data_IF_398763116509
#
_entry.id   IF_398763116509
#
_cell.length_a   1.000
_cell.length_b   1.000
_cell.length_c   1.000
_cell.angle_alpha   90.00
_cell.angle_beta   90.00
_cell.angle_gamma   90.00
#
_symmetry.space_group_name_H-M   'P 1'
#
loop_
_entity.id
_entity.type
_entity.pdbx_description
1 polymer ?
#
# COMPACT_ATOMS: atom_id res chain seq x y z
N UNK A 1 7.16 15.66 19.80
CA UNK A 1 7.40 16.55 18.63
C UNK A 1 6.81 15.51 17.57
N UNK A 2 6.08 16.33 16.90
CA UNK A 2 5.46 15.74 15.88
C UNK A 2 6.39 15.33 14.46
N UNK A 3 6.80 14.38 14.11
CA UNK A 3 7.99 14.39 13.08
C UNK A 3 7.66 14.65 11.76
N UNK A 4 8.45 15.63 11.49
CA UNK A 4 7.78 16.52 9.87
C UNK A 4 8.52 15.99 8.66
N UNK A 5 7.58 15.85 7.92
CA UNK A 5 7.91 15.22 6.71
C UNK A 5 8.97 16.46 5.83
N UNK A 6 9.64 16.25 5.48
CA UNK A 6 10.22 17.50 4.24
C UNK A 6 9.67 17.10 3.51
N UNK A 7 8.62 18.18 2.59
CA UNK A 7 8.22 18.42 1.12
C UNK A 7 8.72 19.55 0.22
N UNK A 8 9.93 20.49 1.36
CA UNK A 8 10.25 21.37 0.55
C UNK A 8 11.75 21.31 0.08
N UNK A 9 12.54 20.49 0.85
CA UNK A 9 14.17 20.31 0.40
C UNK A 9 14.40 19.89 -0.93
N UNK A 10 15.13 19.37 -2.10
CA UNK A 10 15.39 19.21 -2.89
C UNK A 10 15.80 17.69 -2.97
N UNK A 11 15.01 16.71 -3.46
CA UNK A 11 15.42 15.27 -3.33
C UNK A 11 17.21 15.02 -3.11
N UNK A 12 17.41 13.96 -2.47
CA UNK A 12 19.23 13.78 -2.40
C UNK A 12 20.01 14.34 -1.58
N UNK A 13 19.27 15.77 -0.57
CA UNK A 13 19.63 16.19 0.60
C UNK A 13 19.57 15.61 2.04
N UNK A 14 18.29 13.94 2.12
CA UNK A 14 18.57 13.26 3.22
C UNK A 14 19.25 12.46 3.00
N UNK A 15 20.23 12.13 1.60
CA UNK A 15 20.38 10.64 1.55
C UNK A 15 21.40 10.33 2.85
N UNK A 16 21.59 9.10 2.58
CA UNK A 16 22.13 8.01 4.10
C UNK A 16 23.36 8.54 3.62
N UNK A 17 24.42 8.92 4.93
CA UNK A 17 25.71 9.31 5.02
C UNK A 17 26.34 8.33 6.03
N UNK A 18 27.71 7.66 6.02
CA UNK A 18 28.29 6.73 7.15
C UNK A 18 27.88 5.59 6.67
N UNK A 19 27.89 5.43 8.53
CA UNK A 19 27.27 3.86 8.55
C UNK A 19 25.74 3.35 8.03
N UNK A 20 25.21 4.37 8.01
CA UNK A 20 24.25 4.10 7.57
C UNK A 20 24.17 3.75 6.05
N UNK A 21 24.62 4.36 5.30
CA UNK A 21 24.57 4.33 4.16
C UNK A 21 25.37 3.37 3.85
N UNK A 22 26.66 2.62 4.64
CA UNK A 22 27.36 1.45 4.52
C UNK A 22 25.94 -0.05 4.55
N UNK A 23 25.51 0.57 5.59
CA UNK A 23 24.55 -0.62 5.68
C UNK A 23 23.21 -0.95 4.55
N UNK A 24 22.56 -0.11 4.57
CA UNK A 24 21.80 0.25 3.25
C UNK A 24 22.81 -0.63 1.92
N UNK A 25 23.62 -0.28 1.36
CA UNK A 25 24.71 -0.91 0.57
C UNK A 25 24.44 -2.58 1.14
N UNK A 26 25.19 -2.57 2.15
CA UNK A 26 25.07 -4.42 2.64
C UNK A 26 23.97 -5.29 2.53
N UNK A 27 22.65 -4.81 2.82
CA UNK A 27 21.39 -4.69 2.59
C UNK A 27 20.83 -5.47 1.39
N UNK A 28 21.39 -4.25 0.34
CA UNK A 28 20.73 -4.24 -1.38
C UNK A 28 21.81 -5.24 -1.72
N UNK A 29 22.77 -6.12 -1.06
CA UNK A 29 23.45 -6.62 -1.63
C UNK A 29 23.07 -8.55 -1.25
N UNK A 30 21.96 -8.43 -0.41
CA UNK A 30 21.24 -9.61 -0.15
C UNK A 30 20.85 -10.29 -1.00
N UNK A 31 20.67 -11.41 -1.20
CA UNK A 31 19.92 -12.35 -2.08
C UNK A 31 17.98 -12.00 -1.10
N UNK A 32 17.52 -11.82 -2.31
CA UNK A 32 15.93 -11.84 -1.53
C UNK A 32 15.57 -13.17 -0.72
N UNK A 33 16.01 -14.06 -0.13
CA UNK A 33 15.55 -14.94 0.14
C UNK A 33 15.33 -15.06 1.75
N UNK A 34 14.53 -15.88 2.42
CA UNK A 34 13.88 -15.62 3.85
C UNK A 34 15.18 -15.49 4.90
N UNK A 35 16.14 -16.76 4.63
CA UNK A 35 17.19 -16.93 5.00
C UNK A 35 18.17 -15.50 5.48
N UNK A 36 18.30 -14.35 4.32
CA UNK A 36 18.76 -13.47 4.71
C UNK A 36 18.01 -12.20 5.42
N UNK A 37 16.70 -12.47 6.07
CA UNK A 37 15.97 -11.37 6.51
C UNK A 37 16.50 -11.31 8.34
N UNK A 38 16.76 -12.17 8.87
CA UNK A 38 17.63 -11.98 9.43
C UNK A 38 18.94 -11.09 9.89
N UNK A 39 19.86 -10.97 8.57
CA UNK A 39 20.78 -10.39 8.54
C UNK A 39 20.78 -9.27 8.34
N UNK A 40 19.66 -8.84 7.05
CA UNK A 40 19.33 -7.57 6.48
C UNK A 40 18.63 -6.59 7.80
N UNK A 41 17.59 -7.53 8.93
CA UNK A 41 17.38 -7.06 10.25
C UNK A 41 18.25 -6.65 11.32
N UNK A 42 19.49 -6.80 11.28
CA UNK A 42 20.60 -6.93 12.11
C UNK A 42 20.96 -5.52 11.66
N UNK A 43 21.34 -5.76 10.26
CA UNK A 43 22.38 -4.59 9.11
C UNK A 43 21.23 -2.95 9.66
N UNK A 44 20.28 -2.90 9.81
CA UNK A 44 19.35 -2.09 9.71
C UNK A 44 19.79 -1.15 10.85
N UNK A 45 19.91 -1.62 11.98
CA UNK A 45 20.08 -0.74 13.46
C UNK A 45 21.03 0.31 13.66
N UNK A 46 21.57 0.69 12.02
CA UNK A 46 22.37 2.22 12.09
C UNK A 46 21.56 3.14 11.24
N UNK A 47 20.25 2.29 10.79
CA UNK A 47 19.41 3.41 10.07
C UNK A 47 18.21 4.13 11.43
N UNK A 48 18.18 2.71 11.89
CA UNK A 48 17.18 3.33 13.36
C UNK A 48 17.51 4.24 14.66
N UNK A 49 19.13 4.30 14.67
CA UNK A 49 20.00 5.09 15.72
C UNK A 49 20.00 6.44 14.99
N UNK A 50 19.71 6.69 13.71
CA UNK A 50 19.85 8.01 13.16
C UNK A 50 18.86 9.24 13.70
N UNK A 51 19.28 10.10 14.09
CA UNK A 51 18.31 11.37 14.52
C UNK A 51 17.59 11.98 13.54
N UNK A 52 17.91 11.34 11.75
CA UNK A 52 17.47 11.67 10.31
C UNK A 52 15.98 11.69 10.74
N UNK A 53 15.00 12.13 10.37
CA UNK A 53 13.42 12.25 10.58
C UNK A 53 13.09 11.27 9.03
N UNK A 54 13.88 11.50 7.92
CA UNK A 54 13.73 10.97 6.76
C UNK A 54 15.05 10.57 5.92
N UNK A 55 14.73 10.00 4.91
CA UNK A 55 16.17 9.86 3.90
C UNK A 55 15.56 9.39 2.65
N UNK A 56 16.38 10.06 1.44
CA UNK A 56 16.57 10.03 0.72
C UNK A 56 16.87 8.31 0.05
N UNK A 57 16.45 7.96 -0.43
CA UNK A 57 16.75 6.41 -1.36
C UNK A 57 16.53 6.27 -2.69
N UNK A 58 17.24 5.92 -3.45
CA UNK A 58 16.63 5.19 -4.72
C UNK A 58 16.28 3.83 -4.36
N UNK A 59 15.28 3.44 -4.71
CA UNK A 59 14.35 1.99 -4.97
C UNK A 59 13.57 1.63 -5.90
N UNK A 60 14.16 0.62 -6.39
CA UNK A 60 13.52 0.04 -7.72
C UNK A 60 13.43 0.69 -8.86
N UNK A 61 15.19 1.72 -8.85
CA UNK A 61 14.80 2.99 -9.55
C UNK A 61 13.98 4.00 -10.11
N UNK A 62 13.32 4.13 -8.75
CA UNK A 62 12.26 5.11 -8.38
C UNK A 62 13.17 5.85 -7.10
N UNK A 63 12.62 7.28 -7.16
CA UNK A 63 13.70 8.59 -6.06
C UNK A 63 12.55 8.35 -4.94
N UNK A 64 12.63 8.06 -4.00
CA UNK A 64 12.02 7.95 -2.61
C UNK A 64 12.19 8.79 -1.53
N UNK A 65 11.26 9.41 -0.84
CA UNK A 65 11.59 10.20 0.67
C UNK A 65 11.04 9.59 1.55
N UNK A 66 12.06 8.71 2.40
CA UNK A 66 10.92 7.67 3.06
C UNK A 66 10.91 8.02 4.83
N UNK A 67 10.03 8.13 6.01
CA UNK A 67 9.98 8.28 6.62
C UNK A 67 11.10 7.10 7.96
N UNK A 68 11.83 7.20 8.62
CA UNK A 68 12.67 6.56 9.65
C UNK A 68 11.66 6.04 10.56
N UNK A 69 10.86 7.06 11.43
CA UNK A 69 9.85 6.11 12.55
C UNK A 69 8.36 6.82 11.94
N UNK A 70 7.66 6.38 13.02
CA UNK A 70 6.27 6.37 12.89
C UNK A 70 5.48 5.85 11.44
N UNK A 71 6.07 5.39 11.28
CA UNK A 71 4.77 4.18 9.94
C UNK A 71 6.31 2.68 9.91
N UNK A 72 5.32 1.76 10.42
CA UNK A 72 6.37 0.54 10.01
C UNK A 72 6.79 0.01 8.69
N UNK A 73 5.68 -0.11 7.45
CA UNK A 73 6.05 -0.11 6.37
C UNK A 73 7.10 0.98 5.51
N UNK A 74 7.01 2.00 5.81
CA UNK A 74 7.89 3.18 5.32
C UNK A 74 9.38 2.76 6.21
N UNK A 75 9.37 1.98 7.19
CA UNK A 75 10.45 2.12 7.63
C UNK A 75 10.83 0.49 7.42
N UNK A 76 10.66 -0.46 6.56
CA UNK A 76 10.57 -1.76 6.62
C UNK A 76 10.81 -1.34 4.71
N UNK A 77 9.92 -0.46 4.11
CA UNK A 77 10.37 -0.27 2.48
C UNK A 77 11.70 0.24 2.79
N UNK A 78 12.27 1.48 2.94
CA UNK A 78 12.93 2.06 3.38
C UNK A 78 14.58 1.45 4.03
N UNK A 79 14.20 0.30 4.51
CA UNK A 79 15.69 -0.61 5.16
C UNK A 79 15.59 -1.64 4.41
N UNK A 80 14.56 -2.67 3.90
CA UNK A 80 14.61 -4.30 3.27
C UNK A 80 13.12 -3.93 2.11
N UNK A 81 13.88 -3.12 1.09
CA UNK A 81 12.24 -3.34 0.22
C UNK A 81 12.05 -4.12 -0.40
N UNK A 82 13.32 -5.31 -0.95
CA UNK A 82 13.31 -6.80 -1.07
C UNK A 82 13.00 -7.90 -0.51
N UNK A 83 12.71 -7.61 0.91
CA UNK A 83 12.02 -8.03 1.88
C UNK A 83 10.76 -8.10 1.99
N UNK A 84 10.22 -6.94 1.98
CA UNK A 84 8.61 -6.53 2.49
C UNK A 84 7.69 -6.83 1.69
N UNK A 85 6.94 -7.55 2.18
CA UNK A 85 5.62 -8.56 1.02
C UNK A 85 6.34 -8.86 -0.15
N UNK A 86 7.06 -9.73 -0.21
CA UNK A 86 8.24 -10.34 -0.81
C UNK A 86 7.71 -11.40 -1.78
N UNK A 87 6.86 -12.39 -1.25
CA UNK A 87 5.44 -13.21 -1.98
C UNK A 87 4.29 -12.71 -2.66
N UNK A 88 3.81 -11.62 -2.38
CA UNK A 88 2.98 -10.80 -2.46
C UNK A 88 3.30 -10.21 -3.77
N UNK A 89 4.38 -9.28 -3.44
CA UNK A 89 4.89 -8.62 -4.18
C UNK A 89 5.08 -9.49 -5.76
N UNK A 90 5.53 -10.66 -5.39
CA UNK A 90 5.54 -11.48 -6.48
C UNK A 90 4.84 -12.07 -7.26
N UNK A 91 3.43 -12.08 -6.43
CA UNK A 91 2.46 -12.71 -7.20
C UNK A 91 1.65 -11.75 -7.88
N UNK A 92 1.59 -10.36 -7.42
CA UNK A 92 1.13 -9.18 -8.02
C UNK A 92 1.80 -8.95 -9.24
N UNK A 93 3.44 -9.29 -9.45
CA UNK A 93 4.12 -9.19 -10.67
C UNK A 93 3.69 -10.18 -11.53
N UNK A 94 3.25 -11.11 -11.03
CA UNK A 94 2.64 -12.50 -11.90
C UNK A 94 1.45 -12.07 -13.38
N UNK A 95 0.36 -11.10 -12.46
CA UNK A 95 -0.82 -10.33 -13.34
C UNK A 95 -0.63 -9.17 -13.52
N UNK A 96 0.27 -8.16 -13.11
CA UNK A 96 0.74 -6.58 -13.87
C UNK A 96 0.83 -7.19 -15.20
N UNK A 97 0.53 -6.17 -16.15
CA UNK A 97 0.75 -6.39 -17.70
C UNK A 97 0.22 -4.59 -18.33
N UNK A 98 1.02 -4.56 -19.34
CA UNK A 98 0.41 -3.03 -20.08
C UNK A 98 -0.86 -3.18 -19.96
N UNK A 99 -1.58 -1.63 -19.63
CA UNK A 99 -2.70 -1.48 -19.91
C UNK A 99 -3.50 -2.06 -18.47
N UNK A 100 -2.87 -3.02 -17.08
CA UNK A 100 -3.72 -3.45 -16.33
C UNK A 100 -4.30 -1.96 -15.27
N UNK A 101 -5.32 -2.31 -14.43
CA UNK A 101 -5.45 -1.32 -13.50
C UNK A 101 -5.69 -2.10 -12.35
N UNK A 102 -4.87 -1.60 -11.44
CA UNK A 102 -4.43 -1.77 -10.05
C UNK A 102 -4.59 -0.50 -9.16
N UNK A 103 -5.77 -1.44 -8.18
CA UNK A 103 -6.32 -0.64 -6.85
C UNK A 103 -5.37 -0.95 -5.38
N UNK A 104 -4.99 0.35 -5.14
CA UNK A 104 -4.35 0.38 -3.86
C UNK A 104 -4.94 0.83 -2.68
N UNK A 105 -5.93 -0.01 -1.91
CA UNK A 105 -6.82 0.49 -0.92
C UNK A 105 -6.12 0.36 0.42
N UNK A 106 -6.38 1.54 1.04
CA UNK A 106 -5.33 1.94 2.19
C UNK A 106 -4.19 2.20 1.74
N UNK A 107 -3.91 2.62 0.90
CA UNK A 107 -2.18 2.72 0.20
C UNK A 107 -1.50 3.24 1.29
N UNK A 108 -1.76 4.34 1.85
CA UNK A 108 -0.40 4.60 3.06
C UNK A 108 0.26 5.47 2.16
N UNK A 109 1.78 5.32 2.70
CA UNK A 109 2.78 6.33 2.01
C UNK A 109 3.29 5.46 0.58
N UNK A 110 2.38 4.68 -0.09
CA UNK A 110 2.18 4.19 -1.40
C UNK A 110 3.09 2.46 -1.67
N UNK A 111 3.41 2.15 -0.70
CA UNK A 111 4.12 1.04 -0.85
C UNK A 111 4.31 0.12 -2.00
N UNK A 112 2.96 -0.18 -2.51
CA UNK A 112 2.25 -1.39 -3.47
C UNK A 112 1.87 -0.37 -5.10
N UNK A 113 1.16 1.06 -4.31
CA UNK A 113 1.57 1.89 -5.70
C UNK A 113 2.85 1.80 -6.68
N UNK A 114 3.91 2.00 -5.62
CA UNK A 114 5.36 2.73 -6.09
C UNK A 114 5.72 1.16 -6.62
N UNK A 115 5.84 0.19 -5.91
CA UNK A 115 5.99 -1.12 -6.43
C UNK A 115 5.18 -1.79 -7.67
N UNK A 116 4.37 -1.32 -7.55
CA UNK A 116 3.55 -1.82 -9.26
C UNK A 116 4.18 -0.53 -10.29
N UNK A 117 4.67 0.79 -9.72
CA UNK A 117 4.85 1.40 -11.13
C UNK A 117 6.42 1.14 -11.68
N UNK A 118 6.65 0.38 -10.36
CA UNK A 118 8.60 0.54 -10.99
C UNK A 118 8.71 -0.96 -11.74
N UNK A 119 7.69 -1.72 -12.01
CA UNK A 119 7.46 -2.66 -13.14
C UNK A 119 7.37 -2.10 -14.87
N UNK A 120 6.96 -0.77 -14.65
CA UNK A 120 7.28 -0.17 -15.64
C UNK A 120 6.60 -0.86 -17.14
N UNK A 121 5.15 -1.05 -16.44
CA UNK A 121 3.95 -1.42 -17.76
C UNK A 121 3.97 -0.02 -18.30
N UNK A 122 3.62 -0.38 -19.63
CA UNK A 122 2.68 0.58 -20.39
C UNK A 122 1.87 0.94 -19.78
N UNK A 123 1.02 2.01 -19.68
CA UNK A 123 -0.35 2.28 -19.54
C UNK A 123 -0.81 1.69 -18.83
N UNK A 124 -0.04 1.48 -17.57
CA UNK A 124 -0.32 0.64 -15.84
C UNK A 124 -1.33 1.91 -15.76
N UNK A 125 -2.54 1.75 -14.90
CA UNK A 125 -3.12 2.51 -14.32
C UNK A 125 -3.80 2.47 -12.42
N UNK A 126 -2.54 3.03 -11.55
CA UNK A 126 -3.43 2.81 -10.16
C UNK A 126 -4.20 3.40 -9.90
N UNK A 127 -5.12 3.05 -9.28
CA UNK A 127 -6.14 3.87 -8.19
C UNK A 127 -5.78 3.40 -6.59
N UNK A 128 -5.27 5.00 -6.35
CA UNK A 128 -4.81 4.52 -4.76
C UNK A 128 -5.91 5.68 -4.06
N UNK A 129 -6.13 4.70 -3.05
CA UNK A 129 -6.92 5.66 -1.86
C UNK A 129 -6.45 5.29 -0.62
N UNK A 130 -6.22 6.58 -0.08
CA UNK A 130 -5.91 6.63 1.33
C UNK A 130 -6.32 7.97 2.09
N UNK A 131 -6.75 8.20 2.98
CA UNK A 131 -7.94 8.90 4.02
C UNK A 131 -6.61 9.88 5.17
N UNK A 132 -5.45 9.10 5.06
CA UNK A 132 -4.41 10.10 6.04
C UNK A 132 -3.77 10.97 5.33
N UNK A 133 -4.09 12.16 5.62
CA UNK A 133 -3.42 13.71 5.07
C UNK A 133 -2.09 13.41 5.27
N UNK A 134 -1.56 12.85 6.37
CA UNK A 134 -0.03 13.18 6.43
C UNK A 134 0.51 11.38 5.18
N UNK A 135 0.17 10.64 5.25
CA UNK A 135 0.48 9.80 3.87
C UNK A 135 0.39 10.04 2.93
N UNK A 136 -0.89 11.22 2.69
CA UNK A 136 -0.92 11.54 1.09
C UNK A 136 0.38 11.99 1.02
N UNK A 137 0.39 13.38 1.78
CA UNK A 137 1.70 14.40 2.17
C UNK A 137 2.40 13.49 1.18
N UNK A 138 3.02 12.48 1.61
CA UNK A 138 4.10 11.78 1.70
C UNK A 138 4.20 10.79 0.00
N UNK A 139 2.90 10.66 -0.39
CA UNK A 139 2.90 9.45 -1.10
C UNK A 139 2.75 10.66 -2.57
N UNK A 140 2.29 11.81 -2.61
CA UNK A 140 2.11 13.22 -3.48
C UNK A 140 3.46 13.83 -3.37
N UNK A 141 4.51 13.93 -2.44
CA UNK A 141 5.64 14.09 -3.13
C UNK A 141 6.77 13.15 -3.60
N UNK A 142 6.29 11.96 -3.49
CA UNK A 142 7.15 10.58 -3.63
C UNK A 142 6.54 10.52 -5.24
N UNK A 143 5.24 10.67 -5.74
CA UNK A 143 4.93 10.37 -6.86
C UNK A 143 5.43 12.14 -8.02
N UNK A 144 5.40 13.27 -7.54
CA UNK A 144 5.82 14.34 -7.98
C UNK A 144 7.22 14.08 -7.90
N UNK A 145 8.08 13.55 -7.47
CA UNK A 145 9.86 13.75 -7.96
C UNK A 145 10.28 12.99 -8.61
N UNK A 146 9.29 12.05 -9.10
CA UNK A 146 9.51 10.76 -10.19
C UNK A 146 8.26 11.28 -11.29
N UNK A 147 7.76 12.05 -11.76
CA UNK A 147 6.87 12.53 -12.63
C UNK A 147 5.35 11.08 -13.17
N UNK A 148 5.33 10.81 -11.92
CA UNK A 148 3.96 9.80 -11.96
C UNK A 148 3.05 10.47 -11.25
N UNK A 149 2.33 11.34 -11.79
CA UNK A 149 1.28 12.18 -10.99
C UNK A 149 0.30 11.79 -12.31
N UNK A 150 0.20 11.45 -12.99
CA UNK A 150 -0.43 11.56 -14.39
C UNK A 150 -0.70 9.38 -14.10
N UNK A 151 0.16 8.87 -13.81
CA UNK A 151 -0.43 6.81 -14.02
C UNK A 151 -0.60 6.76 -12.74
N UNK A 152 -1.35 7.62 -11.45
CA UNK A 152 -1.83 7.13 -10.37
C UNK A 152 -3.14 8.67 -10.37
N UNK A 153 -4.65 8.04 -10.04
CA UNK A 153 -5.77 8.38 -9.67
C UNK A 153 -5.80 8.33 -8.15
N UNK A 154 -5.19 9.43 -7.23
CA UNK A 154 -5.51 9.28 -5.79
C UNK A 154 -6.56 10.20 -5.41
N UNK A 155 -7.24 9.08 -4.41
CA UNK A 155 -8.77 9.47 -3.60
C UNK A 155 -8.22 9.96 -2.25
N UNK A 156 -8.33 10.93 -1.76
CA UNK A 156 -8.07 11.64 -0.29
C UNK A 156 -9.40 11.10 0.96
N UNK A 157 -9.70 9.78 0.64
CA UNK A 157 -11.10 9.25 1.42
C UNK A 157 -11.19 8.03 2.03
N UNK A 158 -11.67 7.35 2.68
CA UNK A 158 -11.98 6.47 3.71
C UNK A 158 -13.17 5.65 2.47
N UNK A 159 -12.50 4.45 2.29
CA UNK A 159 -13.44 3.50 1.52
C UNK A 159 -14.64 2.75 2.23
N UNK A 160 -16.20 3.37 2.28
CA UNK A 160 -16.89 2.78 3.29
C UNK A 160 -18.12 2.38 2.52
N UNK A 161 -18.84 1.30 3.30
CA UNK A 161 -20.06 0.63 2.50
C UNK A 161 -21.33 1.79 1.76
N UNK A 162 -21.33 2.97 2.54
CA UNK A 162 -22.10 4.11 2.24
C UNK A 162 -21.54 5.03 1.69
N UNK A 163 -21.78 5.98 1.10
CA UNK A 163 -21.68 7.69 1.43
C UNK A 163 -21.66 8.20 3.01
N UNK A 164 -21.02 8.38 3.55
CA UNK A 164 -20.48 9.09 4.95
C UNK A 164 -20.04 9.95 5.28
N UNK A 165 -19.16 10.59 6.74
CA UNK A 165 -18.63 11.72 7.21
C UNK A 165 -18.27 10.13 8.55
N UNK A 166 -16.77 9.78 8.38
CA UNK A 166 -15.63 9.27 9.33
C UNK A 166 -14.89 9.73 9.95
N UNK A 167 -14.30 9.44 10.69
CA UNK A 167 -13.31 9.91 11.56
C UNK A 167 -12.07 9.22 11.74
N UNK A 168 -11.46 10.08 11.43
CA UNK A 168 -9.65 9.20 11.25
C UNK A 168 -8.97 9.41 12.77
N UNK A 169 -8.42 8.26 12.94
CA UNK A 169 -7.51 8.35 14.64
C UNK A 169 -6.25 8.06 13.97
N UNK A 170 -5.17 8.23 14.24
CA UNK A 170 -3.77 8.23 13.79
C UNK A 170 -3.17 7.77 15.44
N UNK A 171 -2.67 6.61 15.68
CA UNK A 171 -2.03 5.96 15.81
C UNK A 171 -0.37 7.00 16.34
N UNK A 172 -0.24 7.28 17.92
CA UNK A 172 1.18 8.04 17.57
C UNK A 172 2.22 7.62 17.36
N UNK A 173 2.42 6.14 17.85
CA UNK A 173 3.48 5.04 17.56
C UNK A 173 3.76 5.31 16.11
N UNK A 174 2.40 4.54 15.32
CA UNK A 174 2.63 3.76 13.99
C UNK A 174 1.26 5.24 13.02
N UNK A 175 1.85 5.98 12.60
CA UNK A 175 0.74 7.04 11.81
C UNK A 175 0.10 6.61 11.13
N UNK A 176 0.53 5.39 10.08
CA UNK A 176 0.22 4.42 8.83
C UNK A 176 -0.94 3.19 9.63
N UNK A 177 -1.16 3.19 10.91
CA UNK A 177 -2.70 2.74 11.28
C UNK A 177 -3.46 3.84 11.30
N UNK A 178 -4.34 3.51 10.81
CA UNK A 178 -5.78 4.33 10.53
C UNK A 178 -6.86 3.82 11.20
N UNK A 179 -7.42 3.82 12.28
CA UNK A 179 -8.70 3.31 12.57
C UNK A 179 -9.61 4.94 12.42
N UNK A 180 -10.74 3.64 11.31
CA UNK A 180 -11.68 4.21 10.63
C UNK A 180 -13.21 4.32 11.55
N UNK A 181 -13.25 5.17 12.18
CA UNK A 181 -14.89 5.22 13.27
C UNK A 181 -15.78 6.39 13.15
N UNK A 182 -17.13 5.96 13.69
CA UNK A 182 -18.18 7.23 13.48
C UNK A 182 -18.10 8.18 14.54
N UNK A 183 -17.39 8.30 15.57
CA UNK A 183 -17.23 8.56 16.69
C UNK A 183 -16.08 8.87 17.28
N UNK A 184 -15.44 9.94 17.81
CA UNK A 184 -13.92 9.96 19.11
C UNK A 184 -13.16 11.21 18.32
N UNK A 185 -11.80 11.42 19.41
CA UNK A 185 -11.02 12.76 18.57
C UNK A 185 -10.39 12.01 17.43
N UNK A 186 -10.47 13.02 16.72
CA UNK A 186 -9.55 12.96 15.75
C UNK A 186 -9.70 13.74 14.27
N UNK A 187 -9.57 13.49 13.21
CA UNK A 187 -10.05 14.49 12.13
C UNK A 187 -11.10 13.77 10.93
N UNK A 188 -12.08 14.66 10.67
CA UNK A 188 -12.70 13.77 9.21
C UNK A 188 -12.60 13.96 7.76
N UNK A 189 -13.14 12.65 7.29
CA UNK A 189 -12.98 12.44 5.96
C UNK A 189 -14.07 12.09 5.74
N UNK A 190 -14.46 12.06 4.39
CA UNK A 190 -14.98 11.72 3.20
C UNK A 190 -15.07 9.98 3.20
N UNK A 191 -16.37 9.62 3.37
CA UNK A 191 -16.27 8.08 3.46
C UNK A 191 -17.08 7.69 1.96
N UNK A 192 -16.19 7.05 1.39
CA UNK A 192 -16.91 7.02 -0.09
C UNK A 192 -17.12 5.17 -0.24
N UNK A 193 -17.87 4.63 -1.21
CA UNK A 193 -18.27 3.44 -1.95
C UNK A 193 -17.65 2.51 -2.69
N UNK A 194 -16.69 1.90 -2.81
CA UNK A 194 -15.78 0.96 -3.94
C UNK A 194 -15.98 1.52 -5.14
N UNK A 195 -17.23 1.16 -5.27
CA UNK A 195 -17.89 1.35 -6.88
C UNK A 195 -18.35 2.91 -7.25
N UNK A 196 -18.20 3.72 -6.25
CA UNK A 196 -18.39 5.21 -6.63
C UNK A 196 -16.91 5.71 -7.16
N UNK A 197 -15.49 5.14 -6.75
CA UNK A 197 -14.30 5.44 -6.76
C UNK A 197 -14.15 5.06 -8.19
N UNK A 198 -14.61 3.92 -8.31
CA UNK A 198 -14.25 3.33 -9.74
C UNK A 198 -14.86 3.76 -10.89
N UNK A 199 -16.06 4.38 -10.76
CA UNK A 199 -17.14 5.39 -11.76
C UNK A 199 -16.34 6.57 -12.31
N UNK A 200 -15.77 7.33 -11.05
CA UNK A 200 -15.22 8.39 -11.31
C UNK A 200 -13.87 8.32 -12.17
N UNK A 201 -13.14 6.99 -11.64
CA UNK A 201 -12.16 6.79 -12.09
C UNK A 201 -11.89 6.47 -13.73
N UNK A 202 -13.45 6.03 -14.16
CA UNK A 202 -13.73 5.70 -15.32
C UNK A 202 -12.90 4.49 -15.92
N UNK A 203 -12.97 3.62 -14.83
CA UNK A 203 -12.35 2.26 -15.30
C UNK A 203 -13.24 1.29 -15.50
N UNK A 204 -13.47 0.12 -16.31
CA UNK A 204 -14.29 -0.61 -16.97
C UNK A 204 -13.58 -2.15 -16.33
N UNK A 205 -12.48 -2.13 -16.14
CA UNK A 205 -12.09 -4.00 -14.95
C UNK A 205 -11.37 -3.34 -14.30
N UNK A 206 -11.02 -4.41 -13.34
CA UNK A 206 -9.92 -4.07 -12.36
C UNK A 206 -9.17 -5.52 -12.57
N UNK A 207 -7.85 -5.41 -12.89
CA UNK A 207 -6.70 -6.85 -13.07
C UNK A 207 -6.44 -7.07 -11.23
N UNK A 208 -5.97 -6.10 -10.62
CA UNK A 208 -5.65 -5.97 -9.25
C UNK A 208 -5.89 -5.65 -8.19
N UNK A 209 -6.23 -5.65 -7.07
CA UNK A 209 -5.98 -5.26 -5.68
C UNK A 209 -5.56 -5.33 -4.79
N UNK A 210 -5.32 -4.28 -3.62
CA UNK A 210 -4.20 -4.72 -2.63
C UNK A 210 -5.30 -4.22 -1.56
N UNK A 211 -6.21 -4.54 -0.74
CA UNK A 211 -6.95 -3.74 0.66
C UNK A 211 -6.46 -4.13 1.58
N UNK A 212 -5.94 -3.03 2.47
CA UNK A 212 -5.87 -3.30 3.69
C UNK A 212 -6.62 -1.84 4.65
N UNK A 213 -7.38 -2.08 4.94
CA UNK A 213 -8.47 -0.84 6.05
C UNK A 213 -8.27 -1.18 7.45
N UNK A 214 -7.59 -1.69 7.84
CA UNK A 214 -7.60 -2.44 9.74
C UNK A 214 -8.98 -3.03 9.71
N UNK A 215 -9.09 -3.91 9.37
CA UNK A 215 -10.79 -4.82 9.80
C UNK A 215 -11.87 -4.55 9.36
N UNK A 216 -12.05 -3.29 8.11
CA UNK A 216 -13.86 -2.89 7.48
C UNK A 216 -13.54 -3.23 6.24
N UNK A 217 -12.65 -4.15 5.93
CA UNK A 217 -12.53 -5.10 4.51
C UNK A 217 -14.12 -5.50 4.38
N UNK A 218 -14.51 -6.04 4.98
CA UNK A 218 -15.50 -7.24 4.72
C UNK A 218 -16.74 -6.28 4.48
N UNK A 219 -17.40 -5.39 5.17
CA UNK A 219 -18.60 -4.47 5.40
C UNK A 219 -18.46 -3.63 3.87
N UNK A 220 -17.08 -3.28 3.60
CA UNK A 220 -17.11 -2.32 2.16
C UNK A 220 -16.53 -3.34 1.21
N UNK A 221 -16.44 -4.36 1.41
CA UNK A 221 -16.47 -5.51 -0.22
C UNK A 221 -17.55 -6.27 -0.17
N UNK A 222 -18.64 -6.44 0.93
CA UNK A 222 -19.70 -7.09 0.83
C UNK A 222 -20.64 -6.01 0.40
N UNK A 223 -20.71 -4.51 0.77
CA UNK A 223 -21.68 -3.53 -0.44
C UNK A 223 -20.86 -3.38 -1.43
N UNK A 224 -19.90 -3.40 -2.17
CA UNK A 224 -19.51 -3.51 -3.09
C UNK A 224 -19.68 -4.31 -3.97
N UNK A 225 -20.04 -5.98 -3.66
CA UNK A 225 -19.77 -7.43 -4.58
C UNK A 225 -21.65 -7.55 -5.15
N UNK A 226 -22.17 -6.65 -3.66
CA UNK A 226 -23.96 -6.66 -3.87
C UNK A 226 -24.13 -5.51 -5.12
N UNK A 227 -23.52 -4.56 -5.37
CA UNK A 227 -24.05 -3.66 -6.16
C UNK A 227 -22.87 -3.59 -7.81
N UNK A 228 -21.71 -4.21 -7.37
CA UNK A 228 -20.84 -3.79 -8.89
C UNK A 228 -21.17 -4.94 -9.25
N UNK A 229 -21.24 -4.50 -10.66
CA UNK A 229 -21.35 -5.31 -12.02
C UNK A 229 -19.57 -6.35 -11.84
N UNK A 230 -20.08 -7.66 -12.43
CA UNK A 230 -18.71 -8.91 -12.22
C UNK A 230 -17.60 -8.03 -13.14
N UNK A 231 -17.56 -7.54 -14.29
CA UNK A 231 -16.72 -7.24 -14.65
C UNK A 231 -15.69 -6.55 -13.98
N UNK A 232 -16.05 -5.11 -13.16
CA UNK A 232 -15.25 -4.47 -12.28
C UNK A 232 -14.82 -5.33 -10.89
N UNK A 233 -14.60 -6.81 -10.76
CA UNK A 233 -14.68 -7.33 -9.80
C UNK A 233 -13.29 -7.99 -10.06
N UNK A 234 -12.43 -7.35 -8.97
CA UNK A 234 -10.69 -7.46 -9.15
C UNK A 234 -10.25 -8.64 -9.11
N UNK A 235 -9.56 -9.45 -10.48
CA UNK A 235 -9.24 -10.45 -10.81
C UNK A 235 -8.22 -11.28 -9.92
N UNK A 236 -7.73 -10.57 -9.26
CA UNK A 236 -6.54 -10.79 -8.29
C UNK A 236 -6.57 -9.82 -6.90
N UNK A 237 -6.52 -10.33 -5.82
CA UNK A 237 -6.65 -10.06 -4.59
C UNK A 237 -5.77 -9.78 -3.33
N UNK A 238 -4.91 -9.19 -3.40
CA UNK A 238 -4.08 -8.89 -2.01
C UNK A 238 -5.02 -8.61 -0.63
N UNK A 239 -4.91 -9.39 0.32
CA UNK A 239 -5.61 -8.47 1.83
C UNK A 239 -5.24 -9.27 3.16
N UNK A 240 -5.24 -8.44 3.71
CA UNK A 240 -5.04 -9.35 5.39
C UNK A 240 -6.17 -9.66 5.52
N UNK A 241 -5.37 -11.00 6.57
CA UNK A 241 -6.37 -12.43 6.81
C UNK A 241 -6.00 -12.24 8.29
N UNK A 242 -5.23 -11.90 8.60
CA UNK A 242 -5.01 -12.21 10.37
C UNK A 242 -5.92 -11.40 11.67
N UNK A 243 -5.56 -11.73 12.54
CA UNK A 243 -6.70 -10.87 13.53
C UNK A 243 -8.22 -11.63 13.31
N UNK A 244 -9.16 -11.37 14.01
CA UNK A 244 -10.54 -11.36 14.06
C UNK A 244 -11.19 -11.39 12.73
N UNK A 245 -10.73 -10.19 11.69
CA UNK A 245 -11.29 -10.23 10.75
C UNK A 245 -11.37 -11.38 9.26
N UNK A 246 -10.35 -11.92 9.37
CA UNK A 246 -9.64 -12.97 8.10
C UNK A 246 -10.51 -14.04 7.96
N UNK A 247 -10.67 -14.77 8.97
CA UNK A 247 -11.84 -15.96 8.34
C UNK A 247 -13.19 -15.44 8.17
N UNK A 248 -13.76 -14.53 7.81
CA UNK A 248 -15.14 -14.00 7.62
C UNK A 248 -14.65 -13.56 6.34
N UNK A 249 -13.62 -12.42 6.06
CA UNK A 249 -13.24 -11.64 4.65
C UNK A 249 -12.80 -12.96 3.98
N UNK A 250 -11.84 -14.44 4.79
CA UNK A 250 -12.13 -15.11 3.07
C UNK A 250 -13.31 -15.91 3.03
N UNK A 251 -14.44 -16.23 4.27
CA UNK A 251 -15.82 -16.83 3.49
C UNK A 251 -16.15 -15.66 2.57
N UNK A 252 -16.48 -14.28 2.67
CA UNK A 252 -16.65 -13.63 1.60
C UNK A 252 -16.06 -13.67 0.32
N UNK A 253 -15.00 -13.42 0.00
CA UNK A 253 -14.23 -14.36 -1.58
C UNK A 253 -14.52 -15.47 -1.55
N UNK A 254 -14.51 -16.47 -1.18
CA UNK A 254 -14.85 -17.87 -1.28
C UNK A 254 -16.41 -17.78 -2.19
N UNK A 255 -17.36 -16.99 -1.20
CA UNK A 255 -19.04 -16.89 -1.11
C UNK A 255 -19.30 -16.83 -3.16
N UNK A 256 -18.35 -15.48 -3.37
CA UNK A 256 -18.33 -14.91 -4.32
C UNK A 256 -17.57 -15.72 -5.45
N UNK A 257 -17.13 -16.78 -4.95
CA UNK A 257 -16.33 -17.43 -6.76
C UNK A 257 -14.78 -17.25 -6.23
N UNK A 258 -14.19 -16.71 -5.41
CA UNK A 258 -12.50 -16.40 -5.23
C UNK A 258 -12.27 -17.49 -4.86
N UNK A 259 -10.95 -18.17 -5.76
CA UNK A 259 -10.44 -19.27 -4.38
C UNK A 259 -9.17 -18.54 -3.75
N UNK A 260 -8.79 -18.89 -2.87
CA UNK A 260 -7.38 -18.30 -1.75
C UNK A 260 -6.52 -19.37 -2.87
N UNK A 261 -5.93 -19.00 -3.46
CA UNK A 261 -4.02 -19.44 -4.12
C UNK A 261 -3.30 -19.51 -3.17
N UNK A 262 -3.19 -18.53 -2.00
CA UNK A 262 -2.10 -18.56 -1.08
C UNK A 262 -2.27 -17.93 0.18
N UNK A 263 -1.71 -19.37 1.34
CA UNK A 263 -1.47 -17.50 2.62
C UNK A 263 0.36 -17.30 2.43
N UNK A 264 0.35 -16.40 2.94
CA UNK A 264 1.45 -15.66 3.29
C UNK A 264 1.32 -15.34 5.15
N UNK A 265 2.28 -14.62 5.13
CA UNK A 265 2.13 -14.44 6.86
C UNK A 265 1.48 -13.69 7.39
N UNK A 266 0.24 -12.63 6.79
CA UNK A 266 -0.41 -11.85 6.78
C UNK A 266 -1.50 -11.59 5.90
N UNK A 267 -1.18 -11.83 4.60
CA UNK A 267 -1.74 -11.80 3.71
C UNK A 267 -2.35 -13.28 3.07
N UNK A 268 -3.80 -13.32 2.89
CA UNK A 268 -4.48 -14.07 1.44
C UNK A 268 -4.07 -13.37 0.07
N UNK A 269 -3.94 -14.35 -0.76
CA UNK A 269 -4.16 -14.35 -2.13
C UNK A 269 -5.42 -14.73 -2.41
N UNK A 270 -6.08 -13.82 -3.24
CA UNK A 270 -7.56 -14.27 -3.85
C UNK A 270 -7.55 -14.44 -5.74
N UNK A 271 -7.42 -15.53 -6.27
CA UNK A 271 -7.85 -15.28 -7.50
C UNK A 271 -9.32 -15.36 -7.99
N UNK A 272 -9.66 -14.66 -8.62
CA UNK A 272 -11.34 -15.06 -9.62
C UNK A 272 -10.95 -16.01 -10.65
N UNK A 273 -11.49 -16.55 -10.71
CA UNK A 273 -11.27 -17.91 -12.16
C UNK A 273 -12.04 -16.88 -12.83
N UNK A 274 -11.58 -17.02 -14.46
CA UNK A 274 -11.95 -16.44 -16.07
C UNK A 274 -13.08 -17.51 -16.24
N UNK A 275 -14.31 -16.93 -16.00
CA UNK A 275 -15.65 -17.82 -16.78
C UNK A 275 -15.38 -18.23 -17.39
N UNK A 276 -14.16 -17.07 -18.69
CA UNK A 276 -14.04 -17.77 -20.15
C UNK A 276 -13.38 -18.75 -20.61
N UNK A 277 -13.10 -19.96 -19.84
CA UNK A 277 -12.70 -21.46 -20.38
C UNK A 277 -13.86 -22.50 -20.56
#
# INVERSE_FOLDING_TARGET
>A
MSMKFDTFSAWGNWKPKGAAALSLKLIDLLPARAIFRKVAFLLRKPLKSSRQDVFDREIWGLKLRLATRGNLTEQRWLTMPNFHDAPECEALRAVLRPGAVFLDIGANAGFYTFWALSQKHADLRVIAVEPSEVMLERLRYNLAINDLTTAVTLYPCAVTPTPCEVIITEHEENIGQTAVRSEGSGYRVEGRPLLDLLRDAGVARVDAMKIDIENYEVPVLQAFFNTAPRCLWPHFVISEIVGEGGEPLKNLFVSHGYRLDRCTKMNGIFVLPDDRL
#
